data_IF_164227387263
#
_entry.id   IF_164227387263
#
_cell.length_a   1.000
_cell.length_b   1.000
_cell.length_c   1.000
_cell.angle_alpha   90.00
_cell.angle_beta   90.00
_cell.angle_gamma   90.00
#
_symmetry.space_group_name_H-M   'P 1'
#
loop_
_entity.id
_entity.type
_entity.pdbx_description
1 polymer ?
#
# COMPACT_ATOMS: atom_id res chain seq x y z
N UNK A 1 61.00 -43.11 -13.55
CA UNK A 1 61.05 -41.82 -13.55
C UNK A 1 59.14 -41.90 -13.72
N UNK A 2 58.22 -41.93 -12.65
CA UNK A 2 56.91 -41.61 -12.97
C UNK A 2 55.78 -42.02 -11.64
N UNK A 3 56.61 -40.70 -10.93
CA UNK A 3 56.02 -40.96 -9.39
C UNK A 3 55.63 -39.66 -8.93
N UNK A 4 54.79 -38.37 -9.65
CA UNK A 4 54.69 -36.81 -9.56
C UNK A 4 53.43 -36.35 -9.71
N UNK A 5 52.46 -37.20 -10.19
CA UNK A 5 51.47 -36.81 -10.91
C UNK A 5 50.07 -37.01 -10.66
N UNK A 6 49.73 -38.03 -9.45
CA UNK A 6 48.59 -38.34 -8.93
C UNK A 6 48.07 -37.53 -7.61
N UNK A 7 48.39 -36.32 -7.17
CA UNK A 7 48.37 -35.37 -5.61
C UNK A 7 47.49 -34.55 -6.23
N UNK A 8 47.29 -34.10 -7.62
CA UNK A 8 46.90 -32.74 -7.54
C UNK A 8 45.43 -32.29 -8.13
N UNK A 9 45.30 -33.86 -8.68
CA UNK A 9 43.62 -33.77 -9.18
C UNK A 9 42.36 -34.50 -8.22
N UNK A 10 42.82 -34.85 -6.68
CA UNK A 10 42.10 -34.69 -5.62
C UNK A 10 41.58 -33.45 -4.78
N UNK A 11 42.40 -32.31 -4.50
CA UNK A 11 42.27 -31.32 -4.19
C UNK A 11 41.39 -29.84 -4.57
N UNK A 12 41.62 -30.84 -6.35
CA UNK A 12 40.23 -29.59 -7.03
C UNK A 12 38.39 -29.75 -6.83
N UNK A 13 38.56 -31.33 -6.58
CA UNK A 13 36.87 -31.83 -6.31
C UNK A 13 36.52 -31.16 -5.43
N UNK A 14 36.67 -30.84 -4.14
CA UNK A 14 36.46 -30.91 -2.88
C UNK A 14 36.09 -29.48 -2.85
N UNK A 15 36.33 -28.39 -3.54
CA UNK A 15 35.99 -26.67 -3.88
C UNK A 15 34.57 -26.50 -4.32
N UNK A 16 33.87 -27.20 -4.98
CA UNK A 16 33.13 -27.03 -6.08
C UNK A 16 31.41 -27.31 -4.63
N UNK A 17 31.10 -27.67 -3.63
CA UNK A 17 30.50 -28.47 -3.16
C UNK A 17 29.79 -27.56 -2.24
N UNK A 18 29.88 -26.22 -2.11
CA UNK A 18 29.44 -25.33 -1.00
C UNK A 18 28.46 -24.26 -1.21
N UNK A 19 28.40 -24.05 -2.16
CA UNK A 19 27.25 -23.20 -2.81
C UNK A 19 26.10 -24.06 -2.79
N UNK A 20 25.43 -24.35 -1.61
CA UNK A 20 24.28 -24.91 -1.48
C UNK A 20 23.57 -22.80 -0.98
N UNK A 21 23.47 -22.28 -1.87
CA UNK A 21 22.18 -20.66 -2.19
C UNK A 21 20.91 -21.32 -1.10
N UNK A 22 21.31 -20.36 -0.07
CA UNK A 22 20.21 -20.12 0.67
C UNK A 22 19.57 -19.13 0.12
N UNK A 23 18.45 -20.10 -0.81
CA UNK A 23 17.34 -18.98 -0.85
C UNK A 23 16.10 -18.74 0.33
N UNK A 24 16.54 -17.90 1.08
CA UNK A 24 15.74 -17.52 2.20
C UNK A 24 14.10 -17.03 1.06
N UNK A 25 13.36 -17.97 1.39
CA UNK A 25 12.36 -18.01 0.32
C UNK A 25 11.43 -17.51 1.29
N UNK A 26 11.42 -15.66 1.53
CA UNK A 26 10.20 -15.08 2.11
C UNK A 26 9.09 -15.71 2.17
N UNK A 27 8.50 -16.51 3.58
CA UNK A 27 7.18 -16.82 3.48
C UNK A 27 6.08 -15.74 3.13
N UNK A 28 5.35 -16.26 2.10
CA UNK A 28 4.36 -15.33 1.43
C UNK A 28 3.51 -14.70 2.44
N UNK A 29 3.00 -13.55 2.38
CA UNK A 29 2.16 -13.07 3.02
C UNK A 29 0.92 -12.95 2.93
N UNK A 30 0.37 -13.34 4.12
CA UNK A 30 -1.23 -13.73 4.43
C UNK A 30 -1.85 -12.44 4.31
N UNK A 31 -2.83 -11.91 3.43
CA UNK A 31 -3.02 -10.86 3.15
C UNK A 31 -4.54 -10.56 3.48
N UNK A 32 -5.10 -11.61 4.52
CA UNK A 32 -6.35 -11.88 4.50
C UNK A 32 -6.59 -11.33 6.38
N UNK A 33 -6.03 -11.55 7.03
CA UNK A 33 -5.69 -11.04 8.64
C UNK A 33 -4.63 -10.41 8.77
N UNK A 34 -3.72 -9.11 8.30
CA UNK A 34 -3.06 -8.68 8.71
C UNK A 34 -3.33 -7.80 9.61
N UNK A 35 -2.72 -7.96 11.09
CA UNK A 35 -2.61 -6.90 11.65
C UNK A 35 -0.75 -5.92 11.85
N UNK A 36 -0.80 -4.92 11.95
CA UNK A 36 0.19 -4.45 12.20
C UNK A 36 1.18 -4.13 13.57
N UNK A 37 2.78 -4.69 13.62
CA UNK A 37 2.54 -4.38 14.83
C UNK A 37 3.56 -2.91 14.87
N UNK A 38 3.83 -2.58 13.81
CA UNK A 38 4.60 -1.21 14.08
C UNK A 38 4.08 -0.56 12.75
N UNK A 39 4.86 0.89 12.74
CA UNK A 39 4.63 1.59 11.27
C UNK A 39 5.45 1.13 9.94
N UNK A 40 6.76 0.29 10.46
CA UNK A 40 7.99 -0.31 9.63
C UNK A 40 6.93 -1.60 8.67
N UNK A 41 6.21 -2.53 9.39
CA UNK A 41 5.31 -3.69 9.03
C UNK A 41 4.07 -2.85 7.96
N UNK A 42 3.40 -1.87 8.80
CA UNK A 42 2.56 -1.14 7.69
C UNK A 42 2.84 -0.97 6.52
N UNK A 43 3.92 -0.14 6.28
CA UNK A 43 4.70 0.64 5.35
C UNK A 43 5.06 -0.66 4.64
N UNK A 44 5.68 -2.12 4.94
CA UNK A 44 6.27 -2.83 3.82
C UNK A 44 5.31 -3.62 3.53
N UNK A 45 4.22 -3.72 3.64
CA UNK A 45 2.71 -4.02 3.93
C UNK A 45 2.18 -3.07 2.57
N UNK A 46 2.36 -2.25 2.88
CA UNK A 46 1.67 -1.29 1.65
C UNK A 46 2.06 -1.06 0.65
N UNK A 47 3.55 -0.89 0.51
CA UNK A 47 4.17 -1.19 -0.61
C UNK A 47 4.30 -2.36 -1.68
N UNK A 48 3.79 -3.48 -0.52
CA UNK A 48 3.75 -4.91 -1.60
C UNK A 48 2.75 -4.71 -1.99
N UNK A 49 1.76 -4.38 -1.71
CA UNK A 49 0.18 -4.15 -2.14
C UNK A 49 -0.13 -3.30 -3.67
N UNK A 50 0.90 -1.96 -3.35
CA UNK A 50 0.65 -0.84 -4.44
C UNK A 50 1.78 -1.61 -5.46
N UNK A 51 2.62 -2.16 -5.11
CA UNK A 51 3.39 -3.04 -6.31
C UNK A 51 2.43 -4.14 -7.25
N UNK A 52 1.74 -4.27 -6.35
CA UNK A 52 1.29 -5.50 -7.04
C UNK A 52 -0.53 -4.64 -7.97
N UNK A 53 -0.52 -3.61 -7.49
CA UNK A 53 -1.56 -3.19 -8.39
C UNK A 53 -0.84 -2.29 -9.14
N UNK A 54 -0.19 -1.89 -9.05
CA UNK A 54 0.90 -1.00 -10.03
C UNK A 54 1.27 -1.53 -11.47
N UNK A 55 1.46 -3.01 -10.76
CA UNK A 55 1.89 -4.34 -12.14
C UNK A 55 1.11 -4.31 -13.07
N UNK A 56 -0.54 -4.16 -12.82
CA UNK A 56 -1.50 -4.26 -13.43
C UNK A 56 -2.36 -2.79 -14.60
N UNK A 57 -1.75 -1.52 -13.97
CA UNK A 57 -2.25 -0.82 -14.73
C UNK A 57 -1.37 -0.07 -15.39
N UNK A 58 -1.74 0.35 -16.72
CA UNK A 58 -0.92 1.79 -17.26
C UNK A 58 -0.30 2.73 -16.43
N UNK A 59 1.00 2.64 -17.02
CA UNK A 59 1.48 4.04 -16.31
C UNK A 59 1.00 5.21 -16.43
N UNK A 60 0.21 5.59 -17.05
CA UNK A 60 -0.92 6.75 -16.98
C UNK A 60 -1.75 6.98 -15.47
N UNK A 61 -2.34 5.69 -15.49
CA UNK A 61 -3.22 4.94 -14.33
C UNK A 61 -2.52 4.59 -13.02
N UNK A 62 -1.08 4.85 -12.50
CA UNK A 62 -0.10 4.39 -11.57
C UNK A 62 -0.51 5.63 -11.14
N UNK A 63 -0.86 5.96 -9.53
CA UNK A 63 -0.93 6.70 -8.59
C UNK A 63 0.91 6.46 -7.87
N UNK A 64 0.96 7.92 -7.25
CA UNK A 64 2.15 7.93 -6.69
C UNK A 64 2.38 6.73 -5.15
N UNK A 65 3.20 6.06 -4.98
CA UNK A 65 3.30 5.34 -4.03
C UNK A 65 3.25 5.74 -2.85
N UNK A 66 3.81 6.89 -2.66
CA UNK A 66 3.95 7.39 -1.37
C UNK A 66 2.33 8.34 -0.73
N UNK A 67 1.88 8.94 -2.12
CA UNK A 67 0.44 9.37 -1.55
C UNK A 67 -0.21 8.45 -1.26
N UNK A 68 -0.13 7.38 -1.61
CA UNK A 68 -1.22 5.86 -1.53
C UNK A 68 -1.01 5.94 -0.05
N UNK A 69 0.49 5.75 0.16
CA UNK A 69 0.86 5.54 1.59
C UNK A 69 -0.08 6.62 2.99
N UNK A 70 0.89 7.52 2.60
CA UNK A 70 0.11 8.90 3.47
C UNK A 70 -1.48 8.52 3.52
N UNK A 71 -2.26 8.42 2.32
CA UNK A 71 -3.54 8.66 2.03
C UNK A 71 -3.93 7.53 3.40
N UNK A 72 -3.55 6.53 3.05
CA UNK A 72 -3.86 4.81 4.29
C UNK A 72 -3.26 5.22 5.83
N UNK A 73 -2.06 6.05 5.96
CA UNK A 73 -1.89 6.29 7.05
C UNK A 73 -2.86 7.00 7.81
N UNK A 74 -3.06 8.52 7.09
CA UNK A 74 -3.96 9.75 7.99
C UNK A 74 -5.50 8.86 7.60
N UNK A 75 -6.22 8.33 7.01
CA UNK A 75 -7.46 7.61 6.93
C UNK A 75 -7.50 6.74 7.90
N UNK A 76 -6.55 5.75 8.09
CA UNK A 76 -6.89 4.60 9.08
C UNK A 76 -6.07 4.28 10.25
N UNK A 77 -5.53 5.56 10.68
CA UNK A 77 -4.44 5.70 11.88
C UNK A 77 -3.05 4.05 11.82
N UNK A 78 -2.76 4.37 10.40
CA UNK A 78 -1.61 3.09 10.48
C UNK A 78 -2.31 1.68 10.84
N UNK A 79 -3.84 1.74 9.80
CA UNK A 79 -4.08 0.57 9.90
C UNK A 79 -4.35 -0.08 11.44
N UNK A 80 -4.93 1.20 12.12
CA UNK A 80 -5.64 0.47 13.55
C UNK A 80 -6.95 1.19 13.80
N UNK A 81 -7.68 1.61 13.22
CA UNK A 81 -9.12 2.03 12.92
C UNK A 81 -10.10 0.86 13.08
N UNK A 82 -10.73 1.40 13.77
CA UNK A 82 -12.45 0.02 13.68
C UNK A 82 -12.43 -0.38 12.13
N UNK A 83 -12.33 0.31 11.23
CA UNK A 83 -12.18 -0.32 9.90
C UNK A 83 -11.91 -0.64 8.89
N UNK A 84 -10.18 -0.42 9.63
CA UNK A 84 -9.37 -1.15 8.87
C UNK A 84 -9.17 -2.27 9.38
N UNK A 85 -8.90 -2.42 11.04
CA UNK A 85 -9.06 -3.85 11.82
C UNK A 85 -10.54 -5.03 11.61
N UNK A 86 -11.74 -4.41 11.15
CA UNK A 86 -12.69 -5.16 11.30
C UNK A 86 -13.39 -5.28 9.53
N UNK A 87 -13.21 -4.29 8.88
CA UNK A 87 -13.37 -4.21 7.33
C UNK A 87 -12.18 -4.19 6.29
N UNK A 88 -11.08 -3.97 6.71
CA UNK A 88 -10.08 -4.10 5.97
C UNK A 88 -10.56 -2.70 5.10
N UNK A 89 -10.77 -1.94 5.83
CA UNK A 89 -10.68 -0.24 4.46
C UNK A 89 -10.11 0.48 5.35
N UNK A 90 -8.99 0.99 4.58
CA UNK A 90 -7.57 1.39 4.88
C UNK A 90 -7.78 3.36 4.45
N UNK A 91 -9.01 3.29 3.85
CA UNK A 91 -9.52 4.49 3.41
C UNK A 91 -10.85 4.99 3.28
N UNK A 92 -11.52 4.69 4.21
CA UNK A 92 -13.16 4.70 4.87
C UNK A 92 -13.89 5.12 3.36
N UNK A 93 -13.94 4.27 2.59
CA UNK A 93 -14.47 3.93 1.62
C UNK A 93 -16.02 3.96 1.37
N UNK A 94 -16.98 4.52 1.67
CA UNK A 94 -18.32 4.99 1.80
C UNK A 94 -18.93 4.00 0.68
N UNK A 95 -20.19 3.67 0.99
CA UNK A 95 -21.24 2.79 0.24
C UNK A 95 -22.38 3.25 0.08
N UNK A 96 -23.19 3.35 -0.44
CA UNK A 96 -24.63 4.33 -0.35
C UNK A 96 -25.54 2.83 -0.58
N UNK A 97 -25.24 1.57 -0.75
CA UNK A 97 -25.97 0.77 -1.12
C UNK A 97 -25.70 -0.30 0.13
N UNK A 98 -26.57 -1.27 0.63
CA UNK A 98 -26.77 -1.75 1.94
C UNK A 98 -25.94 -3.66 1.11
N UNK A 99 -26.14 -3.45 0.20
CA UNK A 99 -26.13 -4.59 -0.47
C UNK A 99 -24.44 -5.72 -0.42
N UNK A 100 -24.17 -6.33 -0.17
CA UNK A 100 -22.73 -6.65 0.14
C UNK A 100 -22.26 -6.50 1.66
N UNK A 101 -20.87 -6.86 2.25
CA UNK A 101 -20.45 -7.14 3.11
C UNK A 101 -19.99 -4.69 3.99
N UNK A 102 -20.80 -4.62 4.55
CA UNK A 102 -20.22 -3.09 5.04
C UNK A 102 -20.68 -3.38 6.60
N UNK A 103 -20.47 -1.82 7.42
CA UNK A 103 -20.22 -1.76 8.52
C UNK A 103 -20.70 0.03 8.76
N UNK A 104 -21.79 0.01 9.76
CA UNK A 104 -22.37 1.68 10.17
C UNK A 104 -21.16 2.41 10.59
N UNK A 105 -20.66 3.66 10.83
CA UNK A 105 -20.40 4.10 11.91
C UNK A 105 -20.73 3.93 12.88
N UNK A 106 -20.31 4.34 13.95
CA UNK A 106 -20.98 3.87 15.38
C UNK A 106 -21.55 5.29 15.82
N UNK A 107 -20.90 6.31 15.88
CA UNK A 107 -21.53 7.71 16.23
C UNK A 107 -22.79 8.12 15.49
N UNK A 108 -23.26 7.30 13.98
CA UNK A 108 -24.16 7.77 13.43
C UNK A 108 -24.74 6.51 12.81
N UNK A 109 -25.71 5.67 13.54
CA UNK A 109 -26.47 4.43 13.21
C UNK A 109 -27.79 4.97 12.18
N UNK A 110 -27.90 6.18 12.57
CA UNK A 110 -28.72 6.74 10.83
C UNK A 110 -28.57 7.08 9.80
N UNK A 111 -27.08 6.79 9.64
CA UNK A 111 -26.26 7.44 8.56
C UNK A 111 -26.70 6.85 6.99
N UNK A 112 -26.93 7.56 6.25
CA UNK A 112 -27.72 6.89 4.78
C UNK A 112 -26.63 6.27 4.10
N UNK A 113 -25.44 6.38 4.50
CA UNK A 113 -24.05 5.26 4.25
C UNK A 113 -23.06 4.94 5.22
N UNK A 114 -22.73 3.69 4.86
CA UNK A 114 -21.97 2.99 5.50
C UNK A 114 -20.98 2.70 4.79
N UNK A 115 -19.75 1.71 5.97
CA UNK A 115 -18.14 2.11 5.20
C UNK A 115 -17.99 0.24 4.90
N UNK A 116 -17.77 -0.03 3.48
CA UNK A 116 -17.26 -1.23 2.83
C UNK A 116 -16.21 -1.50 3.48
N UNK A 117 -16.52 -3.15 3.25
CA UNK A 117 -15.88 -4.35 4.02
C UNK A 117 -15.08 -4.95 2.87
N UNK A 118 -14.20 -5.02 3.06
CA UNK A 118 -12.77 -5.59 1.93
C UNK A 118 -12.62 -7.20 2.00
N UNK A 119 -12.34 -7.76 1.25
CA UNK A 119 -11.58 -9.34 1.44
C UNK A 119 -10.41 -9.13 2.11
N UNK A 120 -9.24 -8.48 1.89
CA UNK A 120 -7.73 -7.90 2.15
C UNK A 120 -7.78 -6.28 2.21
N UNK A 121 -6.81 -6.14 3.37
CA UNK A 121 -6.52 -4.55 3.02
C UNK A 121 -5.81 -3.62 1.87
N UNK A 122 -5.40 -4.97 0.92
CA UNK A 122 -5.30 -5.03 -0.58
C UNK A 122 -6.36 -4.48 -1.22
N UNK A 123 -7.24 -5.07 -1.00
CA UNK A 123 -8.42 -4.67 -1.97
C UNK A 123 -9.00 -3.43 -1.75
N UNK A 124 -8.73 -2.90 -0.29
CA UNK A 124 -8.90 -1.58 -0.09
C UNK A 124 -8.28 -0.37 -1.20
N UNK A 125 -6.64 -0.82 -0.93
CA UNK A 125 -5.93 -0.31 -1.67
C UNK A 125 -6.34 -0.61 -3.24
N UNK A 126 -6.70 -1.26 -3.76
CA UNK A 126 -6.97 -1.54 -5.20
C UNK A 126 -8.12 -0.79 -5.61
N UNK A 127 -9.26 -0.45 -4.74
CA UNK A 127 -10.40 0.52 -4.24
C UNK A 127 -10.39 1.92 -4.74
N UNK A 128 -9.22 2.37 -3.69
CA UNK A 128 -8.71 3.62 -3.53
C UNK A 128 -8.27 3.79 -5.02
N UNK A 129 -7.35 3.06 -5.77
CA UNK A 129 -6.60 3.48 -6.73
C UNK A 129 -7.75 3.53 -8.12
N UNK A 130 -9.07 2.34 -7.87
CA UNK A 130 -9.57 2.46 -9.15
C UNK A 130 -10.49 3.68 -8.76
N UNK A 131 -11.10 4.46 -7.30
CA UNK A 131 -11.78 5.41 -7.75
C UNK A 131 -10.78 6.88 -8.11
N UNK A 132 -9.71 6.75 -7.88
CA UNK A 132 -8.69 8.00 -8.33
C UNK A 132 -8.81 8.17 -9.97
N UNK A 133 -8.76 7.26 -10.33
CA UNK A 133 -8.73 6.81 -11.69
C UNK A 133 -9.98 6.93 -12.63
N UNK A 134 -11.49 7.12 -12.39
CA UNK A 134 -12.27 7.26 -12.68
C UNK A 134 -13.26 7.75 -11.88
N UNK A 135 -13.38 7.95 -10.42
CA UNK A 135 -14.62 9.15 -10.21
C UNK A 135 -14.45 10.29 -10.53
N UNK A 136 -15.94 11.14 -11.17
CA UNK A 136 -15.49 12.48 -11.61
C UNK A 136 -15.04 13.38 -10.91
N UNK A 137 -14.96 12.93 -9.68
CA UNK A 137 -14.25 14.34 -8.58
C UNK A 137 -12.74 14.49 -8.49
N UNK A 138 -12.04 13.91 -9.11
CA UNK A 138 -10.63 13.71 -8.90
C UNK A 138 -10.21 14.10 -10.46
N UNK A 139 -10.70 14.43 -11.54
CA UNK A 139 -10.50 14.82 -12.82
C UNK A 139 -9.67 15.78 -12.97
N UNK A 140 -9.36 16.75 -11.88
CA UNK A 140 -7.85 17.64 -11.55
C UNK A 140 -6.51 16.42 -11.28
N UNK A 141 -6.71 15.58 -10.39
CA UNK A 141 -6.01 15.15 -9.72
C UNK A 141 -5.28 13.92 -11.26
N UNK A 142 -6.33 13.55 -11.74
CA UNK A 142 -5.70 12.67 -12.87
C UNK A 142 -5.12 13.57 -14.15
N UNK A 143 -5.64 15.15 -14.76
CA UNK A 143 -4.73 15.31 -15.37
C UNK A 143 -3.02 16.09 -14.99
N UNK A 144 -2.99 16.43 -13.45
CA UNK A 144 -2.15 16.59 -12.57
C UNK A 144 -0.78 15.57 -12.10
N UNK A 145 -1.91 13.97 -11.96
CA UNK A 145 -0.44 13.42 -12.04
C UNK A 145 0.03 12.71 -13.36
N UNK A 146 0.02 13.05 -14.57
CA UNK A 146 0.81 13.04 -15.68
C UNK A 146 1.70 13.67 -15.78
N UNK A 147 2.06 15.19 -15.19
CA UNK A 147 2.79 15.82 -14.81
C UNK A 147 3.61 15.74 -14.06
N UNK A 148 3.49 15.15 -13.26
CA UNK A 148 4.33 14.83 -12.04
C UNK A 148 4.55 12.95 -10.52
N UNK A 149 4.57 13.14 -10.26
CA UNK A 149 4.66 11.49 -9.20
C UNK A 149 4.75 12.25 -8.05
N UNK A 150 5.33 13.47 -7.94
CA UNK A 150 5.54 14.13 -6.68
C UNK A 150 4.25 14.48 -5.37
N UNK A 151 4.06 13.78 -4.07
CA UNK A 151 3.12 13.81 -3.76
C UNK A 151 2.64 14.81 -2.92
N UNK A 152 3.31 15.91 -2.74
CA UNK A 152 3.58 16.88 -1.73
C UNK A 152 2.76 17.80 -3.30
N UNK A 153 2.87 18.11 -4.67
CA UNK A 153 2.61 18.90 -5.29
C UNK A 153 0.76 18.30 -5.76
N UNK A 154 0.67 16.73 -5.44
CA UNK A 154 -0.45 16.26 -6.10
C UNK A 154 -1.44 16.35 -5.26
N UNK A 155 -1.19 16.70 -3.59
CA UNK A 155 -1.91 16.36 -2.17
C UNK A 155 -2.87 17.43 -2.43
N UNK A 156 -2.96 18.66 -2.81
CA UNK A 156 -3.95 19.54 -3.14
C UNK A 156 -5.09 19.08 -3.90
N UNK A 157 -4.92 18.14 -5.31
CA UNK A 157 -5.95 17.48 -6.03
C UNK A 157 -6.56 16.78 -5.47
N UNK A 158 -6.53 15.98 -4.05
CA UNK A 158 -7.18 14.94 -3.41
C UNK A 158 -8.21 16.01 -2.61
N UNK A 159 -8.76 16.91 -2.01
CA UNK A 159 -9.09 18.06 -1.20
C UNK A 159 -10.78 17.64 -1.56
N UNK A 160 -11.16 17.03 -2.41
CA UNK A 160 -12.41 16.68 -2.39
C UNK A 160 -12.53 15.19 -2.32
N UNK A 161 -11.59 14.45 -1.44
CA UNK A 161 -11.60 13.17 -1.01
C UNK A 161 -11.87 13.40 0.06
N UNK A 162 -12.12 14.34 0.76
CA UNK A 162 -12.44 14.46 2.29
C UNK A 162 -13.97 16.12 2.36
N UNK A 163 -14.52 15.55 3.50
CA UNK A 163 -15.26 17.09 3.54
C UNK A 163 -14.60 18.13 3.73
N UNK A 164 -13.73 17.65 4.70
CA UNK A 164 -12.52 19.12 5.32
C UNK A 164 -12.00 19.54 4.06
N UNK A 165 -12.11 19.51 2.85
CA UNK A 165 -11.36 20.80 1.96
C UNK A 165 -9.90 20.93 2.13
N UNK A 166 -9.50 21.97 1.93
CA UNK A 166 -8.22 22.21 2.39
C UNK A 166 -7.58 21.96 3.68
N UNK A 167 -8.21 21.89 4.85
CA UNK A 167 -7.46 21.22 6.12
C UNK A 167 -7.05 19.70 5.90
N UNK A 168 -7.86 18.76 4.88
CA UNK A 168 -7.72 17.63 4.61
C UNK A 168 -6.40 17.67 4.10
N UNK A 169 -5.89 18.25 2.82
CA UNK A 169 -4.27 18.64 1.86
C UNK A 169 -3.57 18.73 3.50
N UNK A 170 -3.81 19.80 4.03
CA UNK A 170 -2.80 20.16 5.31
C UNK A 170 -2.26 18.91 6.24
N UNK A 171 -3.49 18.24 6.39
CA UNK A 171 -3.30 17.22 6.93
C UNK A 171 -2.22 15.77 6.48
N UNK A 172 -2.86 15.64 4.86
CA UNK A 172 -2.00 14.51 4.02
C UNK A 172 -0.49 15.26 3.93
N UNK A 173 -0.12 16.67 3.70
CA UNK A 173 1.36 17.07 3.86
C UNK A 173 1.71 16.67 4.50
N UNK A 174 1.48 16.87 6.17
CA UNK A 174 1.82 16.63 6.94
C UNK A 174 2.52 15.06 7.69
N UNK A 175 1.68 14.33 6.94
CA UNK A 175 1.67 12.92 6.84
C UNK A 175 2.78 12.83 5.98
N UNK A 176 2.57 12.81 4.59
CA UNK A 176 3.48 12.89 4.13
C UNK A 176 5.09 13.25 4.06
N UNK A 177 5.39 14.53 4.98
CA UNK A 177 6.63 15.02 5.42
C UNK A 177 6.94 13.87 6.51
N UNK A 178 6.34 13.32 7.48
CA UNK A 178 6.48 12.84 8.23
C UNK A 178 6.73 11.33 7.91
N UNK A 179 6.09 10.64 6.97
CA UNK A 179 6.89 9.39 6.35
C UNK A 179 8.57 9.62 6.25
N UNK A 180 8.53 10.74 4.94
CA UNK A 180 9.83 10.86 4.42
C UNK A 180 10.77 11.57 5.44
N UNK A 181 10.44 11.93 6.57
CA UNK A 181 11.73 12.27 7.54
C UNK A 181 11.93 10.86 8.30
N UNK A 182 11.15 9.92 8.55
CA UNK A 182 11.27 8.90 9.40
C UNK A 182 11.29 7.37 8.66
N UNK A 183 11.11 7.31 7.62
CA UNK A 183 10.65 6.21 6.51
C UNK A 183 11.61 6.26 5.75
N UNK A 184 12.54 5.65 4.79
CA UNK A 184 12.92 5.29 3.26
C UNK A 184 11.64 4.65 2.92
N UNK A 185 10.70 5.56 2.18
CA UNK A 185 9.70 4.43 1.61
C UNK A 185 9.87 4.96 -0.21
#
# INVERSE_FOLDING_TARGET
MNIMLKGFTKLLLLLLLVFTSFSLQAKPVDWRTTTFDNKEHFLKYMSACILDVNKKLPREQKVSDELVVATAVLESAWGTSRFALEGNNLYGIKTWTRTGPNMLPLENEKANFSVRVFLTKCDSVKEYVRILNNHPAHKDFRTKRLETKNALYLAPFLQNYSELGDEYTKRLVSVILYIRKHYDI
#
